data_IF_025058166405
#
_entry.id   IF_025058166405
#
_cell.length_a   1.000
_cell.length_b   1.000
_cell.length_c   1.000
_cell.angle_alpha   90.00
_cell.angle_beta   90.00
_cell.angle_gamma   90.00
#
_symmetry.space_group_name_H-M   'P 1'
#
loop_
_entity.id
_entity.type
_entity.pdbx_description
1 polymer ?
#
# COMPACT_ATOMS: atom_id res chain seq x y z
N UNK A 1 -16.03 13.79 -8.36
CA UNK A 1 -15.75 13.55 -7.12
C UNK A 1 -15.36 13.87 -6.35
N UNK A 2 -13.62 13.86 -6.34
CA UNK A 2 -12.79 14.87 -5.93
C UNK A 2 -13.09 16.19 -6.03
N UNK A 3 -13.28 16.26 -6.95
CA UNK A 3 -13.56 18.26 -6.99
C UNK A 3 -14.90 18.51 -6.25
N UNK A 4 -15.83 17.77 -6.55
CA UNK A 4 -17.22 18.27 -5.52
C UNK A 4 -17.01 17.88 -3.80
N UNK A 5 -15.77 16.99 -3.36
CA UNK A 5 -15.52 17.04 -2.27
C UNK A 5 -14.64 18.31 -1.76
N UNK A 6 -13.45 18.71 -2.63
CA UNK A 6 -13.01 20.06 -2.67
C UNK A 6 -13.78 20.91 -2.38
N UNK A 7 -14.51 21.44 -3.97
CA UNK A 7 -15.48 22.55 -3.78
C UNK A 7 -16.42 22.75 -2.49
N UNK A 8 -16.84 21.47 -2.13
CA UNK A 8 -17.70 21.90 -0.55
C UNK A 8 -17.09 21.76 0.74
N UNK A 9 -15.92 21.29 0.42
CA UNK A 9 -15.30 20.91 2.17
C UNK A 9 -15.49 20.17 2.59
N UNK A 10 -16.06 18.88 2.08
CA UNK A 10 -16.95 17.60 3.23
C UNK A 10 -16.02 16.39 2.47
N UNK A 11 -15.33 15.80 3.55
CA UNK A 11 -14.09 14.90 2.89
C UNK A 11 -14.37 13.55 3.89
N UNK A 12 -15.45 13.61 4.74
CA UNK A 12 -15.99 12.36 5.55
C UNK A 12 -16.99 11.43 4.30
N UNK A 13 -16.46 10.16 4.92
CA UNK A 13 -17.12 9.36 4.10
C UNK A 13 -18.54 9.16 4.24
N UNK A 14 -19.35 9.44 5.00
CA UNK A 14 -21.19 9.55 5.19
C UNK A 14 -21.36 10.41 4.48
N UNK A 15 -20.50 12.24 4.72
CA UNK A 15 -21.28 13.39 4.61
C UNK A 15 -21.18 13.07 2.61
N UNK A 16 -20.05 13.01 2.48
CA UNK A 16 -19.99 12.89 0.62
C UNK A 16 -20.74 11.74 -0.04
N UNK A 17 -20.59 11.07 0.99
CA UNK A 17 -21.70 9.76 0.30
C UNK A 17 -23.59 10.08 -0.09
N UNK A 18 -23.93 10.71 0.93
CA UNK A 18 -25.07 11.35 1.01
C UNK A 18 -24.94 12.56 0.06
N UNK A 19 -24.06 12.59 -1.29
CA UNK A 19 -24.26 14.24 -1.93
C UNK A 19 -24.26 13.40 -3.05
N UNK A 20 -23.14 12.47 -3.18
CA UNK A 20 -22.47 11.91 -4.58
C UNK A 20 -23.18 10.42 -5.07
N UNK A 21 -23.82 9.96 -3.99
CA UNK A 21 -23.80 8.42 -4.43
C UNK A 21 -24.78 8.03 -5.67
N UNK A 22 -25.99 9.05 -5.69
CA UNK A 22 -26.67 8.37 -6.47
C UNK A 22 -26.65 9.02 -8.17
N UNK A 23 -25.73 10.24 -8.01
CA UNK A 23 -24.90 10.06 -9.20
C UNK A 23 -23.88 9.49 -9.88
N UNK A 24 -22.94 9.18 -8.68
CA UNK A 24 -21.94 8.03 -9.07
C UNK A 24 -22.52 6.74 -9.70
N UNK A 25 -23.58 6.31 -8.85
CA UNK A 25 -24.06 5.07 -9.34
C UNK A 25 -25.17 5.18 -10.81
N UNK A 26 -25.64 6.11 -11.16
CA UNK A 26 -26.14 6.25 -12.30
C UNK A 26 -25.48 6.18 -13.36
N UNK A 27 -24.67 7.41 -13.27
CA UNK A 27 -22.91 8.03 -14.54
C UNK A 27 -22.62 6.85 -14.88
N UNK A 28 -22.09 5.83 -14.38
CA UNK A 28 -21.11 5.02 -14.14
C UNK A 28 -21.51 3.59 -14.21
N UNK A 29 -22.87 3.18 -13.67
CA UNK A 29 -23.78 2.25 -13.92
C UNK A 29 -23.09 0.93 -13.08
N UNK A 30 -22.40 1.80 -11.16
CA UNK A 30 -21.70 0.65 -10.58
C UNK A 30 -22.88 0.41 -10.06
N UNK A 31 -22.10 -1.10 -9.40
CA UNK A 31 -22.70 -1.58 -8.49
C UNK A 31 -22.49 -0.82 -6.95
N UNK A 32 -23.17 -1.67 -5.91
CA UNK A 32 -23.61 -0.90 -4.53
C UNK A 32 -22.47 -0.86 -3.99
N UNK A 33 -21.53 -1.62 -4.07
CA UNK A 33 -20.36 -2.04 -3.10
C UNK A 33 -19.29 -0.82 -3.97
N UNK A 34 -19.25 -1.35 -5.15
CA UNK A 34 -18.17 -0.04 -5.94
C UNK A 34 -18.20 1.26 -5.99
N UNK A 35 -19.25 1.44 -5.55
CA UNK A 35 -20.10 2.94 -5.35
C UNK A 35 -19.25 3.28 -4.18
N UNK A 36 -19.38 2.67 -3.42
CA UNK A 36 -19.19 2.99 -1.96
C UNK A 36 -17.71 3.16 -1.88
N UNK A 37 -16.82 1.60 -2.15
CA UNK A 37 -15.04 1.95 -2.32
C UNK A 37 -14.76 3.23 -2.91
N UNK A 38 -15.17 3.40 -4.42
CA UNK A 38 -14.76 4.33 -5.12
C UNK A 38 -15.09 6.04 -3.58
N UNK A 39 -15.72 5.95 -3.17
CA UNK A 39 -16.28 7.09 -2.25
C UNK A 39 -15.64 7.35 -1.07
N UNK A 40 -15.13 6.26 -0.54
CA UNK A 40 -14.50 6.16 0.92
C UNK A 40 -12.96 5.79 0.56
N UNK A 41 -12.29 5.35 -0.78
CA UNK A 41 -11.32 5.65 -1.21
C UNK A 41 -11.06 7.65 -1.31
N UNK A 42 -11.68 8.17 -1.38
CA UNK A 42 -11.46 9.82 -2.07
C UNK A 42 -11.61 9.91 -0.67
N UNK A 43 -12.52 9.85 0.66
CA UNK A 43 -12.80 10.16 1.98
C UNK A 43 -11.17 10.30 2.71
N UNK A 44 -10.61 8.53 2.13
CA UNK A 44 -9.25 8.09 2.97
C UNK A 44 -8.32 8.97 2.12
N UNK A 45 -8.53 9.03 1.15
CA UNK A 45 -6.69 10.35 -0.01
C UNK A 45 -7.14 11.35 0.97
N UNK A 46 -8.15 12.56 1.37
CA UNK A 46 -8.43 13.71 1.88
C UNK A 46 -8.32 13.45 3.15
N UNK A 47 -8.57 12.42 4.16
CA UNK A 47 -7.47 11.92 5.51
C UNK A 47 -6.09 12.21 5.32
N UNK A 48 -5.63 11.08 5.14
CA UNK A 48 -4.15 10.80 4.44
C UNK A 48 -3.51 12.45 4.00
N UNK A 49 -4.20 13.13 3.30
CA UNK A 49 -3.67 14.32 3.30
C UNK A 49 -3.33 15.07 4.23
N UNK A 50 -3.91 15.35 4.91
CA UNK A 50 -4.83 15.94 6.09
C UNK A 50 -3.71 15.60 6.98
N UNK A 51 -3.75 14.57 7.21
CA UNK A 51 -2.34 14.09 8.05
C UNK A 51 -1.12 14.33 7.58
N UNK A 52 -0.85 14.08 6.46
CA UNK A 52 0.74 14.53 5.60
C UNK A 52 1.10 15.70 6.02
N UNK A 53 0.05 16.68 5.74
CA UNK A 53 0.02 18.23 5.80
C UNK A 53 0.42 18.56 7.77
N UNK A 54 -0.54 17.81 8.39
CA UNK A 54 -0.03 18.25 10.00
C UNK A 54 0.66 17.48 10.08
N UNK A 55 1.76 16.27 9.73
CA UNK A 55 2.74 15.80 10.12
C UNK A 55 4.04 16.99 9.56
N UNK A 56 3.79 17.74 8.36
CA UNK A 56 4.91 18.03 8.10
C UNK A 56 5.39 17.36 6.72
N UNK A 57 5.24 16.42 6.20
CA UNK A 57 5.69 15.30 5.36
C UNK A 57 5.68 16.23 3.91
N UNK A 58 5.10 17.50 3.83
CA UNK A 58 4.62 17.81 2.86
C UNK A 58 5.01 19.16 2.42
N UNK A 59 6.14 19.74 3.75
CA UNK A 59 6.65 21.15 3.82
C UNK A 59 6.17 21.76 4.71
N UNK A 60 6.36 22.63 5.17
CA UNK A 60 6.03 23.93 6.36
C UNK A 60 4.69 24.40 5.77
N UNK A 61 4.11 25.39 6.70
CA UNK A 61 2.78 25.54 6.31
C UNK A 61 3.22 26.84 5.32
N UNK A 62 2.15 27.18 4.34
CA UNK A 62 2.61 28.02 3.51
C UNK A 62 3.97 27.81 2.41
N UNK A 63 4.81 27.21 2.56
CA UNK A 63 5.63 26.56 1.41
C UNK A 63 5.04 26.54 0.40
N UNK A 64 5.82 26.44 -0.83
CA UNK A 64 5.73 25.98 -2.07
C UNK A 64 5.11 24.81 -2.20
N UNK A 65 5.46 23.72 -1.32
CA UNK A 65 5.13 21.92 -2.24
C UNK A 65 3.96 22.00 -0.95
N UNK A 66 3.73 22.34 0.49
CA UNK A 66 2.58 22.82 1.10
C UNK A 66 1.60 23.12 0.37
N UNK A 67 1.50 24.38 -0.50
CA UNK A 67 0.40 24.60 -1.31
C UNK A 67 -0.07 24.35 -2.37
N UNK A 68 0.62 23.41 -2.98
CA UNK A 68 0.65 22.69 -4.43
C UNK A 68 -0.07 21.53 -3.52
N UNK A 69 0.02 21.05 -2.44
CA UNK A 69 -0.86 19.44 -2.27
C UNK A 69 -2.10 20.25 -1.94
N UNK A 70 -2.11 21.23 -0.91
CA UNK A 70 -3.35 21.82 -0.51
C UNK A 70 -4.37 22.71 -1.37
N UNK A 71 -3.89 23.13 -2.41
CA UNK A 71 -4.78 24.25 -3.37
C UNK A 71 -5.40 23.40 -4.18
N UNK A 72 -5.75 22.14 -4.27
CA UNK A 72 -6.31 21.60 -5.67
C UNK A 72 -6.81 20.03 -5.11
N UNK A 73 -8.06 19.35 -5.73
CA UNK A 73 -8.34 18.45 -5.40
C UNK A 73 -7.64 17.57 -6.00
N UNK A 74 -7.63 15.94 -4.95
CA UNK A 74 -7.24 14.77 -5.12
C UNK A 74 -7.01 14.83 -6.92
N UNK A 75 -6.21 14.73 -7.55
CA UNK A 75 -6.63 13.48 -8.50
C UNK A 75 -6.03 12.22 -8.74
N UNK A 76 -6.85 11.01 -8.76
CA UNK A 76 -6.67 9.61 -8.97
C UNK A 76 -5.48 8.96 -10.41
N UNK A 77 -4.87 8.44 -10.54
CA UNK A 77 -4.88 7.90 -11.51
C UNK A 77 -5.36 7.36 -12.54
N UNK A 78 -5.27 7.62 -13.79
CA UNK A 78 -6.39 7.09 -15.07
C UNK A 78 -7.16 5.71 -14.69
N UNK A 79 -6.31 5.20 -14.48
CA UNK A 79 -5.87 3.33 -14.33
C UNK A 79 -5.78 2.95 -13.08
N UNK A 80 -6.20 3.90 -11.95
CA UNK A 80 -5.75 3.41 -10.40
C UNK A 80 -7.71 2.87 -10.32
N UNK A 81 -7.79 1.82 -9.71
CA UNK A 81 -9.22 0.45 -9.25
C UNK A 81 -9.13 1.21 -8.00
N UNK A 82 -10.55 1.15 -7.63
CA UNK A 82 -10.99 0.99 -6.43
C UNK A 82 -10.21 -0.53 -5.69
N UNK A 83 -10.41 -0.14 -4.33
CA UNK A 83 -9.49 -1.60 -3.62
C UNK A 83 -11.00 -2.62 -3.52
N UNK A 84 -10.66 -3.72 -3.64
CA UNK A 84 -11.33 -4.86 -3.61
C UNK A 84 -11.33 -5.69 -2.49
N UNK A 85 -13.05 -6.03 -1.73
CA UNK A 85 -13.21 -6.24 -0.55
C UNK A 85 -13.52 -8.05 -1.35
N UNK A 86 -13.52 -8.85 -0.17
CA UNK A 86 -13.96 -10.01 -0.17
C UNK A 86 -15.81 -10.29 -1.43
N UNK A 87 -16.56 -9.31 -1.47
CA UNK A 87 -17.30 -9.49 -2.23
C UNK A 87 -17.10 -9.03 -3.69
N UNK A 88 -16.08 -8.41 -3.78
CA UNK A 88 -15.75 -8.03 -5.29
C UNK A 88 -14.24 -8.61 -6.05
N UNK A 89 -13.71 -9.49 -4.82
CA UNK A 89 -12.32 -9.99 -5.63
C UNK A 89 -12.64 -11.04 -4.42
N UNK A 90 -12.58 -12.34 -5.33
CA UNK A 90 -12.19 -13.75 -4.47
C UNK A 90 -10.90 -14.64 -4.56
N UNK A 91 -10.38 -14.97 -4.31
CA UNK A 91 -8.50 -15.81 -3.84
C UNK A 91 -9.21 -17.28 -4.28
N UNK A 92 -8.91 -17.99 -5.46
CA UNK A 92 -8.80 -19.40 -5.84
C UNK A 92 -7.24 -20.03 -5.43
N UNK A 93 -6.62 -19.50 -4.16
CA UNK A 93 -5.45 -19.73 -4.36
C UNK A 93 -4.45 -20.89 -4.87
N UNK A 94 -5.39 -22.64 -4.41
CA UNK A 94 -5.01 -23.81 -4.91
C UNK A 94 -5.23 -23.72 -6.68
N UNK A 95 -5.60 -23.10 -7.09
CA UNK A 95 -5.33 -22.60 -8.47
C UNK A 95 -4.60 -21.61 -9.17
N UNK A 96 -4.03 -21.07 -8.70
CA UNK A 96 -3.62 -19.58 -8.73
C UNK A 96 -4.83 -18.79 -9.61
N UNK A 97 -5.68 -18.93 -9.25
CA UNK A 97 -6.63 -17.66 -9.80
C UNK A 97 -7.25 -16.84 -8.90
N UNK A 98 -7.80 -15.80 -9.71
CA UNK A 98 -8.82 -14.72 -9.11
C UNK A 98 -10.17 -14.69 -9.59
N UNK A 99 -11.00 -14.06 -9.10
CA UNK A 99 -12.68 -13.74 -9.42
C UNK A 99 -12.27 -12.39 -9.52
N UNK A 100 -12.45 -11.53 -10.17
CA UNK A 100 -12.27 -10.29 -9.77
C UNK A 100 -13.71 -8.87 -10.62
N UNK A 101 -14.66 -8.27 -9.81
CA UNK A 101 -15.63 -7.31 -10.56
C UNK A 101 -15.31 -6.45 -11.25
N UNK A 102 -15.20 -5.97 -12.16
CA UNK A 102 -15.36 -4.85 -13.11
C UNK A 102 -16.85 -4.46 -13.58
N UNK A 103 -16.78 -2.81 -14.43
CA UNK A 103 -17.79 -2.18 -15.09
C UNK A 103 -18.51 -2.98 -15.77
N UNK A 104 -17.59 -4.41 -16.52
CA UNK A 104 -18.12 -4.82 -17.90
C UNK A 104 -18.67 -6.18 -17.12
N UNK A 105 -18.67 -6.42 -15.83
CA UNK A 105 -19.24 -7.75 -15.19
C UNK A 105 -18.20 -8.42 -14.55
N UNK A 106 -18.50 -10.07 -13.85
CA UNK A 106 -17.23 -10.20 -12.85
C UNK A 106 -16.35 -10.91 -13.91
N UNK A 107 -15.07 -10.89 -13.97
CA UNK A 107 -14.01 -11.58 -14.48
C UNK A 107 -13.84 -12.86 -13.64
N UNK A 108 -13.44 -14.04 -14.22
CA UNK A 108 -12.94 -15.07 -13.40
C UNK A 108 -11.60 -16.08 -14.25
N UNK A 109 -11.33 -16.78 -13.23
CA UNK A 109 -10.85 -17.32 -13.32
C UNK A 109 -8.81 -16.82 -14.24
N UNK A 110 -8.69 -15.51 -13.94
CA UNK A 110 -7.64 -14.94 -14.20
C UNK A 110 -6.27 -15.50 -13.22
N UNK A 111 -5.68 -15.71 -14.22
CA UNK A 111 -4.52 -16.78 -13.73
C UNK A 111 -3.17 -15.12 -12.32
N UNK A 112 -2.90 -15.69 -11.49
CA UNK A 112 -1.95 -14.54 -11.10
C UNK A 112 -0.65 -15.65 -10.49
N UNK A 113 0.36 -14.97 -10.14
CA UNK A 113 1.85 -15.62 -9.97
C UNK A 113 2.33 -15.32 -8.75
N UNK A 114 2.68 -15.42 -8.04
CA UNK A 114 3.74 -14.65 -6.93
C UNK A 114 4.76 -16.01 -6.29
N UNK A 115 5.73 -15.41 -5.58
CA UNK A 115 6.63 -16.72 -4.85
C UNK A 115 6.15 -17.47 -4.21
N UNK A 116 6.63 -18.92 -3.72
CA UNK A 116 6.05 -19.41 -2.66
C UNK A 116 5.75 -19.12 -1.50
N UNK A 117 6.71 -18.52 -0.60
CA UNK A 117 6.59 -17.57 0.31
C UNK A 117 4.92 -17.09 0.57
N UNK A 118 5.03 -16.11 -0.60
CA UNK A 118 4.22 -15.04 -1.12
C UNK A 118 2.39 -15.81 -0.66
N UNK A 119 2.89 -16.82 -1.68
CA UNK A 119 1.57 -17.76 -1.87
C UNK A 119 1.09 -18.09 -0.54
N UNK A 120 2.12 -18.55 0.45
CA UNK A 120 1.78 -19.40 1.46
C UNK A 120 0.99 -18.39 2.81
N UNK A 121 1.88 -17.00 2.82
CA UNK A 121 1.48 -15.65 3.42
C UNK A 121 0.31 -15.23 2.78
N UNK A 122 -0.48 -15.22 1.94
CA UNK A 122 -1.35 -14.58 1.11
C UNK A 122 -2.47 -16.06 1.85
N UNK A 123 -2.27 -17.57 1.74
CA UNK A 123 -3.18 -18.61 2.01
C UNK A 123 -3.47 -18.49 3.47
N UNK A 124 -2.62 -18.43 4.31
CA UNK A 124 -2.73 -18.04 5.66
C UNK A 124 -3.27 -16.57 6.25
N UNK A 125 -2.77 -15.71 5.53
CA UNK A 125 -3.00 -14.51 6.46
C UNK A 125 -3.73 -13.35 5.67
N UNK A 126 -4.22 -13.37 4.59
CA UNK A 126 -4.40 -12.39 3.85
C UNK A 126 -5.91 -12.01 4.70
N UNK A 127 -5.99 -10.88 4.71
CA UNK A 127 -7.50 -10.21 5.59
C UNK A 127 -7.60 -8.78 4.96
N UNK A 128 -8.94 -8.44 4.33
CA UNK A 128 -9.31 -7.36 4.25
C UNK A 128 -9.23 -6.74 2.72
N UNK A 129 -8.92 -5.35 2.11
CA UNK A 129 -9.07 -5.47 0.76
C UNK A 129 -7.57 -5.56 0.08
N UNK A 130 -8.03 -5.78 -1.18
CA UNK A 130 -6.72 -5.85 -1.95
C UNK A 130 -7.01 -5.05 -3.62
N UNK A 131 -5.33 -4.07 -3.45
CA UNK A 131 -6.14 -3.32 -4.75
C UNK A 131 -4.72 -3.80 -5.87
N UNK A 132 -5.95 -2.89 -6.55
CA UNK A 132 -5.49 -3.55 -8.23
C UNK A 132 -4.26 -2.31 -9.18
N UNK A 133 -3.24 -3.03 -9.70
CA UNK A 133 -2.35 -1.69 -9.56
C UNK A 133 -2.01 -2.31 -10.77
N UNK A 134 -1.89 -1.05 -12.20
CA UNK A 134 -0.93 -1.44 -13.22
C UNK A 134 0.25 -0.58 -13.57
N UNK A 135 1.52 -1.43 -13.95
CA UNK A 135 2.68 -0.82 -13.80
C UNK A 135 3.56 -1.52 -14.90
N UNK A 136 3.80 -0.54 -15.90
CA UNK A 136 4.81 -0.94 -17.03
C UNK A 136 4.06 -2.47 -17.97
N UNK A 137 2.72 -1.87 -17.84
CA UNK A 137 1.64 -3.14 -18.70
C UNK A 137 1.71 -4.13 -17.49
N UNK A 138 2.51 -4.40 -16.95
CA UNK A 138 2.19 -5.20 -15.92
C UNK A 138 1.03 -5.33 -14.52
N UNK A 139 0.00 -6.42 -14.37
CA UNK A 139 -0.97 -6.17 -13.37
C UNK A 139 -0.83 -6.52 -12.11
N UNK A 140 -0.73 -5.99 -11.13
CA UNK A 140 -0.47 -6.46 -9.60
C UNK A 140 -1.91 -6.51 -8.95
N UNK A 141 -1.85 -7.17 -8.04
CA UNK A 141 -2.34 -7.70 -7.15
C UNK A 141 -1.94 -7.36 -5.34
N UNK A 142 -2.39 -6.07 -4.74
CA UNK A 142 -1.51 -6.13 -3.19
C UNK A 142 -2.53 -6.14 -2.25
N UNK A 143 -2.66 -8.03 -2.07
CA UNK A 143 -3.52 -7.94 -1.13
C UNK A 143 -2.92 -7.81 0.57
N UNK A 144 -3.49 -7.12 1.40
CA UNK A 144 -3.73 -7.02 2.77
C UNK A 144 -3.08 -8.50 3.13
N UNK A 145 -2.38 -8.70 4.21
CA UNK A 145 -2.58 -9.61 5.09
C UNK A 145 -2.00 -9.27 6.75
N UNK A 146 -2.84 -9.82 7.40
CA UNK A 146 -2.08 -9.66 8.60
C UNK A 146 -1.45 -11.01 9.28
N UNK A 147 -0.32 -10.98 9.30
CA UNK A 147 0.93 -11.32 9.68
C UNK A 147 1.19 -10.98 10.66
N UNK A 148 0.90 -12.58 11.93
CA UNK A 148 1.32 -12.35 13.43
C UNK A 148 2.39 -12.29 13.60
N UNK A 149 2.87 -11.39 14.85
CA UNK A 149 4.14 -10.94 14.76
C UNK A 149 4.59 -12.08 15.51
N UNK A 150 6.01 -12.21 15.25
CA UNK A 150 7.34 -13.27 16.08
C UNK A 150 6.77 -13.18 17.64
N UNK A 151 6.43 -14.44 18.32
CA UNK A 151 6.50 -13.57 19.82
C UNK A 151 7.57 -13.11 20.46
N UNK A 152 7.95 -12.05 21.66
CA UNK A 152 9.10 -11.70 22.12
C UNK A 152 9.94 -12.60 22.58
N UNK A 153 11.43 -12.86 22.15
CA UNK A 153 12.30 -13.39 22.63
C UNK A 153 12.25 -13.05 24.10
N UNK A 154 12.01 -13.50 25.23
CA UNK A 154 11.78 -12.99 26.74
C UNK A 154 13.29 -13.41 27.13
N UNK A 155 14.19 -14.31 26.28
CA UNK A 155 14.96 -14.86 27.25
C UNK A 155 15.89 -14.27 25.76
N UNK A 156 16.98 -13.64 25.38
CA UNK A 156 17.72 -13.32 24.43
C UNK A 156 19.05 -13.89 24.70
N UNK A 157 19.69 -14.95 24.17
CA UNK A 157 20.76 -15.32 24.41
C UNK A 157 22.31 -14.37 24.09
N UNK A 158 21.70 -13.54 23.55
CA UNK A 158 22.84 -12.55 22.95
C UNK A 158 22.73 -11.80 22.12
N UNK A 159 22.67 -10.84 21.91
CA UNK A 159 22.16 -9.31 21.30
C UNK A 159 23.42 -9.15 19.94
N UNK A 160 22.69 -8.96 18.89
CA UNK A 160 23.99 -8.57 17.39
C UNK A 160 23.33 -7.17 17.22
N UNK A 161 24.43 -6.00 17.87
CA UNK A 161 24.04 -4.65 17.51
C UNK A 161 24.59 -4.24 16.04
N UNK A 162 23.82 -3.77 15.36
CA UNK A 162 23.87 -3.10 13.69
C UNK A 162 23.70 -1.86 14.13
N UNK A 163 25.07 -1.40 13.32
CA UNK A 163 25.19 0.18 13.00
C UNK A 163 25.15 0.43 11.61
N UNK A 164 24.38 1.54 11.19
CA UNK A 164 23.96 1.83 9.63
C UNK A 164 24.60 2.66 9.23
N UNK A 165 25.77 2.81 8.80
CA UNK A 165 26.22 3.79 8.55
C UNK A 165 26.41 4.49 7.18
N UNK A 166 27.32 6.05 6.62
CA UNK A 166 26.85 6.33 5.45
C UNK A 166 27.77 5.57 4.37
N UNK A 167 28.68 5.36 5.17
CA UNK A 167 30.30 4.42 4.38
C UNK A 167 29.90 2.65 4.19
N UNK A 168 29.15 2.23 5.66
CA UNK A 168 29.14 0.98 5.90
C UNK A 168 27.37 0.77 5.56
N UNK A 169 27.07 -0.23 5.00
CA UNK A 169 25.58 -0.42 5.14
C UNK A 169 24.92 -0.97 6.25
N UNK A 170 25.76 -1.73 6.54
CA UNK A 170 25.16 -2.38 8.14
C UNK A 170 27.08 -2.91 8.58
N UNK A 171 27.05 -2.41 9.61
CA UNK A 171 28.50 -3.26 10.66
C UNK A 171 27.68 -3.85 12.12
N UNK A 172 28.32 -4.80 12.03
CA UNK A 172 27.32 -5.50 13.20
C UNK A 172 28.59 -5.46 14.44
N UNK A 173 28.19 -5.56 15.78
CA UNK A 173 28.60 -5.87 16.69
C UNK A 173 30.00 -6.94 16.65
N UNK A 174 29.67 -7.74 16.03
CA UNK A 174 30.50 -8.94 15.67
C UNK A 174 31.77 -8.75 14.76
N UNK A 175 32.04 -7.46 14.14
CA UNK A 175 32.60 -7.20 13.35
C UNK A 175 32.56 -7.32 11.53
N UNK A 176 31.35 -7.62 11.26
CA UNK A 176 31.02 -8.32 10.01
C UNK A 176 30.78 -6.86 9.27
N UNK A 177 31.64 -6.23 8.30
CA UNK A 177 31.12 -4.73 7.68
C UNK A 177 30.45 -5.57 6.42
N UNK A 178 29.08 -5.31 6.26
CA UNK A 178 28.70 -4.80 4.82
C UNK A 178 28.82 -3.74 3.96
N UNK A 179 29.64 -3.38 3.09
CA UNK A 179 29.70 -2.02 2.50
C UNK A 179 29.76 -2.38 0.88
N UNK A 180 28.34 -1.93 0.27
CA UNK A 180 28.30 -1.94 -1.08
C UNK A 180 29.26 -0.90 -1.80
N UNK A 181 30.11 -0.86 -2.43
CA UNK A 181 31.21 -0.48 -2.85
C UNK A 181 30.49 0.69 -3.98
N UNK A 182 29.77 0.01 -4.94
CA UNK A 182 28.71 0.18 -5.91
C UNK A 182 27.76 1.40 -5.60
N UNK A 183 26.76 1.14 -4.47
CA UNK A 183 26.45 2.13 -3.52
C UNK A 183 26.73 3.16 -3.13
N UNK A 184 27.81 3.24 -2.93
CA UNK A 184 28.47 4.18 -2.26
C UNK A 184 28.87 5.52 -3.25
N UNK A 185 29.37 4.97 -4.62
CA UNK A 185 29.08 5.64 -5.85
C UNK A 185 27.96 6.54 -6.77
N UNK A 186 26.95 5.65 -6.34
CA UNK A 186 25.72 6.40 -6.70
C UNK A 186 25.22 6.85 -5.68
N UNK A 187 25.47 7.16 -4.69
CA UNK A 187 24.94 8.20 -2.89
C UNK A 187 25.73 9.17 -3.21
N UNK A 188 27.15 9.06 -3.72
CA UNK A 188 27.54 10.24 -3.82
C UNK A 188 27.18 11.06 -5.01
N UNK A 189 26.96 10.43 -6.35
CA UNK A 189 26.43 11.52 -7.45
C UNK A 189 24.92 11.81 -6.96
N UNK A 190 23.77 11.02 -6.33
CA UNK A 190 22.74 11.59 -5.91
C UNK A 190 23.01 12.90 -4.60
N UNK A 191 24.26 12.60 -4.17
CA UNK A 191 24.18 13.94 -3.04
C UNK A 191 24.85 15.00 -3.78
N UNK A 192 25.75 14.89 -4.85
CA UNK A 192 26.18 16.20 -5.61
C UNK A 192 25.19 16.22 -6.73
N UNK A 193 24.06 15.47 -7.01
CA UNK A 193 22.58 16.03 -7.88
C UNK A 193 22.27 17.03 -6.52
N UNK A 194 21.66 16.15 -5.79
CA UNK A 194 20.78 16.87 -4.88
C UNK A 194 21.40 18.44 -4.20
N UNK A 195 23.17 18.02 -4.37
CA UNK A 195 23.73 19.74 -3.83
C UNK A 195 23.53 20.51 -4.46
N UNK A 196 23.39 20.18 -6.27
CA UNK A 196 23.73 20.93 -7.27
C UNK A 196 22.14 21.59 -7.56
N UNK A 197 20.76 20.56 -7.35
CA UNK A 197 19.87 20.85 -7.52
C UNK A 197 18.83 22.23 -6.25
N UNK A 198 19.89 21.88 -5.22
CA UNK A 198 19.49 22.80 -3.93
C UNK A 198 20.08 23.97 -4.62
N UNK A 199 21.46 24.50 -5.12
CA UNK A 199 22.08 25.17 -5.64
C UNK A 199 21.74 26.29 -6.90
N UNK A 200 21.12 25.42 -7.69
CA UNK A 200 21.14 25.68 -8.91
C UNK A 200 19.46 26.59 -8.93
N UNK A 201 18.68 26.37 -8.42
CA UNK A 201 17.65 27.57 -8.39
C UNK A 201 17.40 28.74 -8.41
N UNK A 202 18.49 29.03 -8.94
CA UNK A 202 19.05 30.79 -9.04
C UNK A 202 18.73 31.14 -9.87
N UNK A 203 18.87 30.52 -11.31
CA UNK A 203 17.93 31.18 -12.98
C UNK A 203 17.61 30.68 -13.97
N UNK A 204 16.57 31.17 -14.19
CA UNK A 204 15.26 31.18 -14.90
C UNK A 204 15.32 29.43 -16.05
N UNK A 205 14.81 28.68 -16.18
CA UNK A 205 13.89 27.95 -17.37
C UNK A 205 12.80 28.13 -17.18
N UNK A 206 12.02 27.38 -18.41
CA UNK A 206 10.90 27.41 -18.80
C UNK A 206 9.59 26.59 -18.64
N UNK A 207 8.24 27.06 -18.42
CA UNK A 207 6.75 26.10 -18.15
C UNK A 207 7.06 24.58 -18.73
N UNK A 208 7.06 23.60 -18.06
CA UNK A 208 6.67 22.49 -18.47
C UNK A 208 5.76 22.02 -17.72
N UNK A 209 4.44 21.48 -17.99
CA UNK A 209 3.29 21.40 -17.38
C UNK A 209 3.28 19.91 -16.40
N UNK A 210 2.88 20.67 -14.89
CA UNK A 210 3.09 19.22 -13.85
C UNK A 210 2.74 18.12 -13.76
N UNK A 211 3.22 16.90 -13.72
CA UNK A 211 2.97 15.93 -12.76
C UNK A 211 2.67 15.96 -11.54
N UNK A 212 1.68 15.83 -11.02
CA UNK A 212 1.80 16.06 -9.39
C UNK A 212 2.12 14.70 -8.79
N UNK A 213 2.90 15.31 -7.63
CA UNK A 213 3.02 14.43 -7.03
C UNK A 213 2.40 13.28 -6.59
N UNK A 214 1.95 11.86 -5.95
CA UNK A 214 1.32 11.08 -5.32
C UNK A 214 1.64 10.73 -3.75
N UNK A 215 0.91 10.40 -3.14
CA UNK A 215 1.05 9.84 -1.68
C UNK A 215 1.14 8.92 -1.52
N UNK A 216 0.63 8.38 -2.57
CA UNK A 216 0.70 6.73 -2.37
C UNK A 216 2.28 6.24 -2.68
N UNK A 217 3.15 7.22 -3.01
CA UNK A 217 4.89 6.98 -3.11
C UNK A 217 5.37 6.62 -1.37
N UNK A 218 4.64 6.48 -0.49
CA UNK A 218 5.52 6.65 1.00
C UNK A 218 5.41 5.50 1.72
N UNK A 219 4.77 4.22 1.07
CA UNK A 219 4.78 3.12 1.40
C UNK A 219 5.66 2.61 0.88
N UNK A 220 6.72 2.99 -0.30
CA UNK A 220 7.45 1.98 -1.11
C UNK A 220 9.49 1.80 -1.24
N UNK A 221 9.41 2.13 0.51
CA UNK A 221 10.57 2.00 1.17
C UNK A 221 11.23 1.08 1.60
N UNK A 222 10.43 0.28 2.06
CA UNK A 222 10.52 -0.94 3.17
C UNK A 222 11.14 -2.43 2.62
N UNK A 223 11.30 -2.85 1.24
CA UNK A 223 11.16 -4.35 1.21
C UNK A 223 12.64 -4.60 0.58
N UNK A 224 13.56 -4.34 0.98
CA UNK A 224 14.74 -4.78 0.71
C UNK A 224 15.92 -5.39 1.80
N UNK A 225 15.70 -7.23 1.78
CA UNK A 225 16.20 -8.42 2.95
C UNK A 225 15.39 -8.70 3.57
N UNK A 226 14.57 -9.40 3.01
CA UNK A 226 14.45 -11.23 3.48
C UNK A 226 15.00 -11.99 3.28
N UNK A 227 15.95 -12.65 4.77
CA UNK A 227 16.58 -13.94 4.43
C UNK A 227 15.76 -15.72 3.74
N UNK A 228 16.10 -15.69 2.96
CA UNK A 228 16.09 -17.31 2.38
C UNK A 228 15.90 -18.60 3.40
N UNK A 229 14.30 -18.83 4.18
CA UNK A 229 13.98 -20.11 4.72
C UNK A 229 13.67 -21.10 4.35
N UNK A 230 14.19 -22.56 4.35
CA UNK A 230 13.91 -23.40 3.70
C UNK A 230 12.55 -24.03 3.47
N UNK A 231 12.16 -24.92 2.10
CA UNK A 231 10.94 -24.87 1.37
C UNK A 231 9.86 -26.39 2.01
N UNK A 232 9.53 -26.13 2.82
CA UNK A 232 8.81 -27.79 3.37
C UNK A 232 7.18 -26.82 3.91
N UNK A 233 6.47 -25.87 3.92
CA UNK A 233 4.88 -25.85 4.36
C UNK A 233 4.13 -26.08 3.67
N UNK A 234 4.37 -25.99 2.35
CA UNK A 234 2.98 -26.71 1.60
C UNK A 234 2.22 -27.83 1.54
N UNK A 235 2.84 -29.02 2.27
CA UNK A 235 2.23 -30.45 2.49
C UNK A 235 1.44 -30.27 3.39
N UNK A 236 1.11 -29.56 3.96
CA UNK A 236 -0.06 -30.12 5.43
C UNK A 236 -0.17 -28.27 5.61
N UNK A 237 -1.49 -28.68 4.97
CA UNK A 237 -2.78 -27.91 5.27
C UNK A 237 -4.10 -28.41 5.44
N UNK A 238 -4.24 -28.67 7.04
CA UNK A 238 -5.10 -29.38 7.06
C UNK A 238 -7.05 -29.00 7.35
N UNK A 239 -7.63 -29.92 5.82
CA UNK A 239 -8.47 -29.82 5.03
C UNK A 239 -10.14 -30.09 6.35
N UNK A 240 -9.75 -29.60 7.63
CA UNK A 240 -10.97 -29.84 8.01
C UNK A 240 -11.34 -28.26 9.17
N UNK A 241 -11.97 -27.48 9.24
CA UNK A 241 -12.20 -26.49 10.39
C UNK A 241 -13.80 -26.65 11.22
N UNK A 242 -13.30 -26.74 12.83
CA UNK A 242 -14.36 -26.90 13.84
C UNK A 242 -15.25 -25.82 13.90
N UNK A 243 -16.71 -25.74 13.70
CA UNK A 243 -17.96 -25.01 14.13
C UNK A 243 -17.79 -24.50 15.07
N UNK A 244 -18.11 -22.91 15.46
CA UNK A 244 -18.75 -22.29 16.41
C UNK A 244 -18.71 -22.54 17.99
N UNK A 245 -17.74 -21.55 18.42
CA UNK A 245 -18.28 -21.30 20.55
C UNK A 245 -18.36 -19.17 20.66
N UNK A 246 -19.83 -19.28 20.95
CA UNK A 246 -19.98 -18.16 21.44
C UNK A 246 -19.66 -17.74 22.99
N UNK A 247 -19.37 -16.22 22.83
CA UNK A 247 -18.39 -15.74 23.84
C UNK A 247 -18.99 -15.37 25.50
N UNK A 248 -18.20 -15.76 26.57
CA UNK A 248 -18.34 -15.35 27.38
C UNK A 248 -17.24 -14.29 28.50
N UNK A 249 -18.06 -12.93 29.16
CA UNK A 249 -18.02 -11.78 29.40
C UNK A 249 -16.06 -11.94 30.74
N UNK A 250 -15.74 -10.49 30.92
CA UNK A 250 -15.59 -10.10 31.94
C UNK A 250 -14.40 -9.14 31.92
N UNK A 251 -13.79 -8.04 31.95
CA UNK A 251 -12.96 -7.11 33.26
C UNK A 251 -11.85 -6.63 32.19
N UNK A 252 -11.18 -5.12 32.31
CA UNK A 252 -10.84 -4.05 32.19
C UNK A 252 -9.18 -4.17 32.71
N UNK A 253 -8.52 -3.98 31.32
CA UNK A 253 -7.38 -3.32 31.36
C UNK A 253 -6.82 -2.83 30.16
N UNK A 254 -6.31 -1.44 30.27
CA UNK A 254 -5.11 -1.03 29.57
C UNK A 254 -4.82 -0.77 28.29
N UNK A 255 -5.60 -0.15 27.30
CA UNK A 255 -5.53 0.43 25.57
C UNK A 255 -3.56 0.38 25.40
N UNK A 256 -3.18 -0.61 24.67
CA UNK A 256 -2.04 -0.60 24.43
C UNK A 256 -2.33 -0.88 23.08
N UNK A 257 -1.34 0.54 22.53
CA UNK A 257 -1.61 0.77 20.71
C UNK A 257 -1.33 -0.33 20.13
N UNK A 258 -2.61 -1.10 19.64
CA UNK A 258 -2.05 -2.07 18.69
C UNK A 258 -1.73 -1.73 17.56
N UNK A 259 -0.07 -1.66 17.13
CA UNK A 259 0.17 -1.67 15.95
C UNK A 259 -0.59 -2.52 14.99
N UNK A 260 -1.49 -2.46 14.26
CA UNK A 260 -1.77 -3.08 12.93
C UNK A 260 -0.83 -3.27 11.82
N UNK A 261 -0.03 -4.37 11.99
CA UNK A 261 1.01 -4.62 10.92
C UNK A 261 0.34 -5.22 10.03
N UNK A 262 0.02 -4.69 8.55
CA UNK A 262 -0.85 -4.64 7.80
C UNK A 262 0.32 -4.79 6.77
N UNK A 263 0.88 -6.00 6.27
CA UNK A 263 2.18 -6.06 5.29
C UNK A 263 1.08 -6.14 3.91
N UNK A 264 1.65 -5.49 2.78
CA UNK A 264 1.12 -5.52 1.18
C UNK A 264 1.48 -6.66 1.05
N UNK A 265 0.80 -7.21 0.24
CA UNK A 265 1.38 -8.63 -0.81
C UNK A 265 1.50 -8.32 -1.94
N UNK A 266 2.38 -8.52 -2.90
CA UNK A 266 2.49 -8.04 -4.47
C UNK A 266 1.99 -9.77 -5.09
N UNK A 267 0.87 -9.80 -5.84
CA UNK A 267 0.71 -11.04 -6.84
C UNK A 267 0.90 -10.44 -8.40
N UNK A 268 1.30 -11.06 -9.10
CA UNK A 268 1.57 -10.68 -10.67
C UNK A 268 0.10 -11.35 -11.22
N UNK A 269 -0.51 -10.45 -12.19
CA UNK A 269 -1.38 -10.62 -13.27
C UNK A 269 -0.94 -11.64 -14.64
N UNK A 270 -0.64 -11.87 -15.37
CA UNK A 270 -0.16 -12.31 -16.29
C UNK A 270 -1.12 -11.44 -17.54
N UNK A 271 -0.21 -10.74 -18.31
CA UNK A 271 -1.27 -9.97 -19.47
C UNK A 271 -2.13 -10.88 -20.13
N UNK A 272 -3.32 -11.56 -19.85
CA UNK A 272 -4.60 -12.05 -20.22
C UNK A 272 -5.33 -11.43 -20.73
N UNK A 273 -5.90 -11.07 -21.67
CA UNK A 273 -7.19 -10.37 -21.96
C UNK A 273 -7.99 -9.68 -20.92
N UNK A 274 -7.28 -9.14 -19.92
CA UNK A 274 -8.10 -8.35 -19.18
C UNK A 274 -9.07 -6.86 -20.19
N UNK A 275 -10.14 -7.11 -21.25
CA UNK A 275 -10.76 -6.85 -22.17
C UNK A 275 -11.65 -5.01 -21.19
N UNK A 276 -11.28 -4.00 -21.67
CA UNK A 276 -11.51 -2.71 -21.28
C UNK A 276 -12.95 -2.98 -21.20
#
# INVERSE_FOLDING_TARGET
>A
MSEIAFERGEFKNFALRKQVYGEVKSRWGLGAQAAEHVIKKTSDAYATLKANLRAGNLGRPGSRRHRRAAEKPIVFRPRGAQPYDDRMLSWQIPDRTVSIWTTSGRVKNVAFTASVEQLATLALYRKGESDLLQRDGIWFLNATCEVPEAPLNTDPVDFLGIDLGIVNIATTSDGEIRAGRELNRTRVRERGLRAKLWSGFGEEFPEVHGHGVDITDLDECAEHHLPLLAPDVLANIPTVWPSSATPSSGSRSTACLRSVNASSMRCIVPSGRCAS
#
